data_IF_715303176161
#
_entry.id   IF_715303176161
#
_cell.length_a   1.000
_cell.length_b   1.000
_cell.length_c   1.000
_cell.angle_alpha   90.00
_cell.angle_beta   90.00
_cell.angle_gamma   90.00
#
_symmetry.space_group_name_H-M   'P 1'
#
loop_
_entity.id
_entity.type
_entity.pdbx_description
1 polymer ?
#
# COMPACT_ATOMS: atom_id res chain seq x y z
N UNK A 1 1.79 15.41 -3.28
CA UNK A 1 1.43 13.71 -2.32
C UNK A 1 1.55 13.04 -3.38
N UNK A 2 2.05 11.69 -3.07
CA UNK A 2 1.98 10.37 -3.98
C UNK A 2 0.70 9.78 -4.17
N UNK A 3 1.16 8.82 -4.83
CA UNK A 3 -0.02 7.64 -4.96
C UNK A 3 0.07 6.56 -4.14
N UNK A 4 -1.24 5.66 -3.43
CA UNK A 4 -0.89 4.40 -2.90
C UNK A 4 -1.64 3.47 -3.68
N UNK A 5 -1.47 2.22 -4.09
CA UNK A 5 -2.38 1.17 -4.65
C UNK A 5 -1.90 0.22 -3.70
N UNK A 6 -2.94 -0.76 -2.90
CA UNK A 6 -3.11 -1.80 -2.38
C UNK A 6 -4.07 -3.10 -2.77
N UNK A 7 -3.90 -4.09 -2.59
CA UNK A 7 -4.78 -5.32 -2.97
C UNK A 7 -4.61 -6.39 -1.68
N UNK A 8 -5.70 -6.79 -1.50
CA UNK A 8 -5.88 -8.20 -0.28
C UNK A 8 -6.96 -9.02 -1.37
N UNK A 9 -6.69 -10.41 -1.13
CA UNK A 9 -7.30 -10.83 -1.95
C UNK A 9 -7.86 -12.61 -1.35
N UNK A 10 -8.51 -12.94 -1.67
CA UNK A 10 -8.78 -14.65 -0.55
C UNK A 10 -7.96 -15.96 -1.70
N UNK A 11 -8.20 -15.26 -3.44
CA UNK A 11 -7.35 -15.94 -4.30
C UNK A 11 -6.58 -15.06 -4.97
N UNK A 12 -5.33 -16.11 -5.60
CA UNK A 12 -4.23 -15.45 -6.18
C UNK A 12 -4.89 -14.79 -7.72
N UNK A 13 -5.45 -13.19 -7.67
CA UNK A 13 -5.61 -12.48 -8.54
C UNK A 13 -4.42 -11.40 -9.17
N UNK A 14 -5.02 -10.91 -10.16
CA UNK A 14 -3.91 -9.74 -10.88
C UNK A 14 -3.95 -8.44 -10.40
N UNK A 15 -3.80 -7.50 -10.59
CA UNK A 15 -3.99 -6.16 -10.22
C UNK A 15 -4.15 -5.22 -11.45
N UNK A 16 -3.39 -5.84 -12.89
CA UNK A 16 -3.40 -4.99 -13.77
C UNK A 16 -4.25 -4.30 -13.95
N UNK A 17 -5.87 -4.06 -13.89
CA UNK A 17 -6.71 -3.16 -14.35
C UNK A 17 -6.79 -1.91 -13.13
N UNK A 18 -6.47 -1.86 -11.83
CA UNK A 18 -6.19 -1.15 -10.91
C UNK A 18 -4.96 -0.79 -11.10
N UNK A 19 -4.10 -1.12 -11.94
CA UNK A 19 -2.49 -0.68 -11.76
C UNK A 19 -2.20 0.00 -13.04
N UNK A 20 -3.01 -0.20 -14.15
CA UNK A 20 -3.40 0.80 -15.24
C UNK A 20 -3.96 2.07 -15.03
N UNK A 21 -5.28 1.85 -14.11
CA UNK A 21 -5.64 3.77 -13.64
C UNK A 21 -4.44 4.02 -13.08
N UNK A 22 -3.76 3.56 -12.12
CA UNK A 22 -2.54 3.62 -10.91
C UNK A 22 -1.58 4.64 -12.27
N UNK A 23 -0.94 3.61 -12.75
CA UNK A 23 0.26 3.95 -13.85
C UNK A 23 0.13 5.77 -14.73
N UNK A 24 -1.28 5.38 -15.26
CA UNK A 24 -1.65 6.53 -15.68
C UNK A 24 -1.55 8.52 -14.80
N UNK A 25 -1.32 8.38 -13.16
CA UNK A 25 -1.34 9.03 -12.13
C UNK A 25 -0.05 9.19 -12.11
N UNK A 26 0.91 8.39 -12.65
CA UNK A 26 2.54 9.04 -12.64
C UNK A 26 3.08 9.80 -13.94
N UNK A 27 2.51 10.64 -14.26
CA UNK A 27 2.92 11.89 -15.22
C UNK A 27 2.11 12.16 -16.03
N UNK A 28 0.73 11.67 -16.05
CA UNK A 28 -0.30 12.01 -17.58
C UNK A 28 -1.38 12.31 -16.82
N UNK A 29 -2.35 12.04 -15.73
CA UNK A 29 -3.27 12.34 -15.51
C UNK A 29 -3.11 13.10 -13.96
N UNK A 30 -1.66 12.81 -13.05
CA UNK A 30 -1.29 13.55 -12.14
C UNK A 30 0.38 14.41 -12.30
N UNK A 31 0.54 14.94 -11.13
CA UNK A 31 2.09 14.84 -11.21
C UNK A 31 3.22 14.76 -10.66
N UNK A 32 2.71 13.04 -10.85
CA UNK A 32 3.92 12.21 -10.20
C UNK A 32 4.90 11.65 -10.74
N UNK A 33 5.95 12.42 -11.02
CA UNK A 33 7.03 12.05 -11.91
C UNK A 33 8.26 11.30 -11.03
N UNK A 34 8.09 11.32 -9.43
CA UNK A 34 9.75 10.54 -9.41
C UNK A 34 10.11 9.61 -8.99
N UNK A 35 9.17 8.57 -9.88
CA UNK A 35 9.33 7.31 -9.73
C UNK A 35 8.34 6.20 -9.10
N UNK A 36 8.39 5.05 -9.20
CA UNK A 36 7.24 4.30 -8.38
C UNK A 36 7.96 3.58 -8.85
N UNK A 37 6.84 2.44 -7.96
CA UNK A 37 7.03 0.51 -8.00
C UNK A 37 5.62 -0.26 -7.07
N UNK A 38 6.10 -1.61 -7.22
CA UNK A 38 4.91 -2.48 -7.25
C UNK A 38 5.46 -3.80 -6.35
N UNK A 39 5.11 -4.34 -5.40
CA UNK A 39 5.59 -5.24 -4.83
C UNK A 39 4.45 -6.40 -5.01
N UNK A 40 4.57 -7.71 -5.43
CA UNK A 40 3.71 -8.80 -5.31
C UNK A 40 4.22 -10.00 -4.68
N UNK A 41 3.06 -10.17 -3.56
CA UNK A 41 3.89 -11.44 -2.74
C UNK A 41 3.29 -12.74 -3.58
N UNK A 42 4.75 -14.18 -3.69
CA UNK A 42 3.78 -15.53 -3.78
C UNK A 42 4.49 -16.45 -3.09
N UNK A 43 3.61 -16.57 -1.97
CA UNK A 43 4.02 -17.81 -0.58
C UNK A 43 4.72 -17.28 -0.12
N UNK A 44 6.12 -17.31 0.46
CA UNK A 44 6.96 -16.60 1.47
C UNK A 44 7.67 -15.92 0.61
N UNK A 45 7.98 -15.55 -0.81
CA UNK A 45 8.58 -14.54 -1.78
C UNK A 45 7.86 -13.50 -2.07
N UNK A 46 8.51 -12.55 -2.87
CA UNK A 46 8.26 -11.54 -3.59
C UNK A 46 8.60 -11.38 -4.54
N UNK A 47 8.00 -10.13 -5.83
CA UNK A 47 8.60 -9.52 -6.72
C UNK A 47 8.82 -8.31 -6.25
N UNK A 48 9.43 -7.65 -6.86
CA UNK A 48 9.54 -5.89 -6.65
C UNK A 48 9.90 -5.45 -8.36
N UNK A 49 8.97 -4.35 -8.80
CA UNK A 49 9.35 -4.26 -9.80
C UNK A 49 9.01 -2.43 -9.35
N UNK A 50 10.67 -1.53 -9.88
CA UNK A 50 10.99 -0.27 -9.25
C UNK A 50 11.26 0.71 -10.56
N UNK A 51 11.14 1.57 -10.53
CA UNK A 51 11.69 2.58 -11.99
C UNK A 51 11.60 4.33 -10.97
N UNK A 52 12.94 4.52 -11.08
CA UNK A 52 13.07 6.27 -10.68
C UNK A 52 12.00 7.08 -12.04
N UNK A 53 12.08 6.65 -13.03
CA UNK A 53 11.23 7.35 -13.89
C UNK A 53 9.70 7.39 -14.11
N UNK A 54 8.77 8.62 -14.64
CA UNK A 54 7.37 8.31 -14.70
C UNK A 54 6.91 6.75 -14.90
N UNK A 55 5.53 6.57 -14.50
CA UNK A 55 5.02 5.59 -14.18
C UNK A 55 4.54 4.62 -15.60
N UNK A 56 3.79 6.42 -16.29
CA UNK A 56 3.16 6.67 -17.76
C UNK A 56 4.42 6.26 -18.81
N UNK A 57 5.56 6.86 -18.51
CA UNK A 57 6.69 6.50 -19.44
C UNK A 57 7.59 5.16 -19.81
N UNK A 58 7.42 4.21 -18.54
CA UNK A 58 7.93 3.03 -18.10
C UNK A 58 7.60 2.32 -18.77
N UNK A 59 8.62 1.40 -19.44
CA UNK A 59 8.45 0.24 -20.15
C UNK A 59 8.20 -1.09 -19.25
N UNK A 60 9.12 -0.70 -17.82
CA UNK A 60 8.49 -1.37 -17.10
C UNK A 60 7.24 -1.49 -16.21
N UNK A 61 6.65 -0.53 -15.84
CA UNK A 61 5.14 -0.30 -15.94
C UNK A 61 4.46 -1.25 -16.82
N UNK A 62 5.15 -0.90 -18.23
CA UNK A 62 4.06 -1.48 -19.58
C UNK A 62 4.05 -3.11 -19.31
N UNK A 63 5.24 -3.62 -19.29
CA UNK A 63 5.50 -4.79 -18.78
C UNK A 63 4.27 -5.26 -17.82
N UNK A 64 4.73 -4.60 -16.96
CA UNK A 64 3.59 -5.34 -15.36
C UNK A 64 2.62 -4.83 -15.62
N UNK A 65 1.95 -3.81 -16.08
CA UNK A 65 0.32 -4.21 -16.73
C UNK A 65 -0.20 -5.10 -17.77
N UNK A 66 0.72 -5.30 -18.45
CA UNK A 66 0.45 -6.62 -19.97
C UNK A 66 0.71 -7.93 -19.37
N UNK A 67 1.33 -8.30 -17.81
CA UNK A 67 2.15 -9.40 -17.34
C UNK A 67 0.87 -9.69 -16.16
N UNK A 68 0.22 -10.69 -16.28
CA UNK A 68 -0.54 -10.76 -15.33
C UNK A 68 0.17 -11.50 -14.24
N UNK A 69 0.21 -11.08 -13.30
CA UNK A 69 0.94 -12.03 -12.27
C UNK A 69 -0.09 -12.11 -11.16
N UNK A 70 -0.10 -12.93 -11.00
CA UNK A 70 -1.16 -13.37 -9.79
C UNK A 70 -0.65 -13.23 -8.18
N UNK A 71 -1.10 -12.31 -7.56
CA UNK A 71 -0.62 -12.28 -6.04
C UNK A 71 -1.99 -12.25 -5.23
N UNK A 72 -1.74 -12.93 -3.38
CA UNK A 72 -3.34 -12.17 -2.76
C UNK A 72 -2.57 -10.80 -1.72
N UNK A 73 -1.86 -10.47 -2.43
CA UNK A 73 -1.33 -9.24 -1.45
C UNK A 73 -0.37 -8.22 -2.34
N UNK A 74 -0.48 -7.29 -2.32
CA UNK A 74 0.55 -6.25 -3.13
C UNK A 74 0.33 -4.88 -2.54
N UNK A 75 1.53 -4.72 -2.58
CA UNK A 75 1.81 -3.00 -2.50
C UNK A 75 2.29 -2.22 -3.32
N UNK A 76 1.78 -1.12 -4.27
CA UNK A 76 2.62 -0.11 -4.66
C UNK A 76 2.19 1.37 -4.60
N UNK A 77 3.05 2.46 -5.11
CA UNK A 77 3.72 3.63 -4.91
C UNK A 77 4.30 4.23 -6.34
N UNK A 78 3.50 5.33 -6.22
CA UNK A 78 3.79 6.49 -7.65
C UNK A 78 4.19 7.54 -6.33
N UNK A 79 5.61 8.16 -7.03
CA UNK A 79 6.01 9.27 -5.97
C UNK A 79 6.22 10.72 -6.75
N UNK A 80 5.53 11.61 -5.74
CA UNK A 80 6.42 12.82 -5.83
C UNK A 80 7.52 13.04 -4.77
N UNK A 81 8.35 13.66 -5.26
CA UNK A 81 9.47 13.71 -4.45
C UNK A 81 9.62 14.90 -3.75
N UNK A 82 9.08 15.23 -2.54
CA UNK A 82 9.41 16.41 -1.32
C UNK A 82 10.96 16.62 -1.21
N UNK A 83 11.22 15.48 -1.01
CA UNK A 83 12.84 15.03 -0.10
C UNK A 83 13.63 13.86 -0.69
N UNK A 84 14.40 13.50 -0.21
CA UNK A 84 15.53 12.90 -1.58
C UNK A 84 16.01 13.32 -2.77
N UNK A 85 16.70 12.11 -3.17
CA UNK A 85 16.52 12.59 -5.01
C UNK A 85 15.75 11.22 -5.72
N UNK A 86 15.69 11.62 -6.90
CA UNK A 86 15.24 10.56 -7.66
C UNK A 86 15.71 9.70 -7.90
N UNK A 87 15.88 8.84 -7.41
CA UNK A 87 16.53 7.33 -7.74
C UNK A 87 16.06 6.45 -6.94
N UNK A 88 16.49 5.07 -7.46
CA UNK A 88 16.06 3.48 -6.89
C UNK A 88 15.88 3.40 -5.68
N UNK A 89 16.77 3.78 -4.33
CA UNK A 89 16.89 3.70 -2.75
C UNK A 89 16.10 4.40 -2.15
N UNK A 90 15.61 5.63 -2.78
CA UNK A 90 14.36 6.41 -2.62
C UNK A 90 12.86 6.41 -3.20
N UNK A 91 12.75 5.01 -4.15
CA UNK A 91 11.64 4.80 -4.38
C UNK A 91 11.15 3.74 -3.69
N UNK A 92 9.52 4.07 -3.50
CA UNK A 92 9.03 2.96 -2.73
C UNK A 92 8.55 1.60 -3.86
N UNK A 93 7.68 0.63 -3.10
CA UNK A 93 8.02 0.13 -2.04
C UNK A 93 9.19 0.04 -1.21
N UNK A 94 9.27 -0.26 -0.04
CA UNK A 94 10.47 -0.50 0.63
C UNK A 94 10.30 -1.82 1.40
N UNK A 95 11.34 -2.92 1.59
CA UNK A 95 10.93 -3.99 1.88
C UNK A 95 11.77 -4.46 2.64
N UNK A 96 11.72 -5.13 4.07
CA UNK A 96 12.52 -5.75 4.82
C UNK A 96 12.16 -6.89 5.27
N UNK A 97 13.63 -7.97 5.83
CA UNK A 97 13.32 -9.00 6.50
C UNK A 97 12.98 -8.71 8.19
N UNK A 98 12.09 -9.17 8.42
CA UNK A 98 11.87 -9.45 10.17
C UNK A 98 10.74 -10.77 10.26
N UNK A 99 11.33 -11.51 11.30
CA UNK A 99 10.80 -12.54 11.89
C UNK A 99 11.16 -13.72 10.81
N UNK A 100 11.63 -13.75 9.85
CA UNK A 100 11.36 -14.81 8.81
C UNK A 100 10.05 -14.45 7.53
N UNK A 101 9.45 -13.18 7.39
CA UNK A 101 8.41 -12.37 7.00
C UNK A 101 9.49 -11.40 6.22
N UNK A 102 8.89 -11.02 4.73
CA UNK A 102 9.63 -10.21 4.47
C UNK A 102 8.27 -9.01 4.13
N UNK A 103 8.24 -8.06 5.37
CA UNK A 103 7.28 -6.84 5.07
C UNK A 103 7.98 -5.92 4.19
N UNK A 104 6.63 -4.83 3.58
CA UNK A 104 6.64 -4.49 2.69
C UNK A 104 6.09 -3.27 3.30
N UNK A 105 6.59 -1.71 2.50
CA UNK A 105 6.08 -0.61 3.15
C UNK A 105 6.00 0.28 2.12
N UNK A 106 4.95 1.22 1.89
CA UNK A 106 4.75 2.65 0.98
C UNK A 106 4.05 3.50 1.81
N UNK A 107 4.57 4.76 1.94
CA UNK A 107 3.92 6.02 2.55
C UNK A 107 4.12 6.86 1.49
N UNK A 108 2.63 7.85 1.74
CA UNK A 108 1.97 9.02 1.11
C UNK A 108 1.98 10.15 2.25
N UNK A 109 2.91 10.60 2.20
CA UNK A 109 2.68 11.62 3.01
C UNK A 109 4.45 12.54 3.15
N UNK A 110 4.69 13.30 4.24
CA UNK A 110 5.79 14.03 5.06
C UNK A 110 5.61 14.18 6.21
N UNK A 111 6.42 14.04 6.59
CA UNK A 111 7.20 13.57 8.33
C UNK A 111 8.35 15.02 8.06
N UNK A 112 8.08 15.69 9.25
CA UNK A 112 8.86 16.51 10.13
C UNK A 112 9.57 15.89 11.46
N UNK A 113 10.85 16.40 11.88
CA UNK A 113 12.13 15.91 12.86
C UNK A 113 11.92 14.09 12.83
N UNK A 114 12.01 13.47 11.78
CA UNK A 114 12.69 12.20 11.55
C UNK A 114 13.21 11.83 11.71
N UNK A 115 14.36 12.84 11.40
CA UNK A 115 15.44 12.59 12.20
C UNK A 115 15.48 11.77 13.81
N UNK A 116 15.12 12.06 14.24
CA UNK A 116 14.99 11.70 15.51
C UNK A 116 14.30 10.33 16.01
N UNK A 117 13.89 9.72 15.28
CA UNK A 117 13.77 8.53 15.25
C UNK A 117 14.30 7.39 15.46
N UNK A 118 14.60 6.55 15.84
CA UNK A 118 15.29 5.43 16.41
C UNK A 118 15.13 4.41 16.11
N UNK A 119 15.75 4.22 15.00
CA UNK A 119 15.93 2.92 14.21
C UNK A 119 16.24 1.59 14.70
N UNK A 120 17.51 1.94 16.01
CA UNK A 120 17.86 0.45 16.20
C UNK A 120 18.93 0.01 15.01
N UNK A 121 18.76 -1.32 15.14
CA UNK A 121 19.47 -2.17 13.66
C UNK A 121 18.83 -2.09 12.28
N UNK A 122 17.95 -1.58 12.33
CA UNK A 122 17.05 -1.05 10.96
C UNK A 122 17.42 0.08 10.21
N UNK A 123 18.15 0.26 9.11
CA UNK A 123 18.75 1.43 8.95
C UNK A 123 18.20 1.70 7.36
N UNK A 124 17.86 2.88 7.40
CA UNK A 124 17.26 3.61 6.35
C UNK A 124 18.84 3.41 5.14
N UNK A 125 18.42 2.80 3.60
CA UNK A 125 19.64 3.14 3.04
C UNK A 125 19.48 4.10 1.96
N UNK A 126 18.42 4.82 1.44
CA UNK A 126 17.92 5.93 0.80
C UNK A 126 18.37 7.53 2.22
N UNK A 127 16.93 8.02 1.89
CA UNK A 127 17.32 9.20 2.42
C UNK A 127 15.95 10.28 2.41
N UNK A 128 15.00 9.31 2.86
CA UNK A 128 13.45 9.67 2.80
C UNK A 128 13.13 9.83 4.20
N UNK A 129 12.24 10.53 4.44
CA UNK A 129 11.62 10.26 5.69
C UNK A 129 10.89 9.20 5.82
N UNK A 130 9.81 8.39 4.78
CA UNK A 130 8.96 7.54 4.85
C UNK A 130 9.98 6.08 5.07
N UNK A 131 11.09 6.30 4.65
CA UNK A 131 12.11 4.57 4.88
C UNK A 131 13.09 5.12 6.15
N UNK A 132 12.80 6.51 6.73
CA UNK A 132 13.46 6.14 8.03
C UNK A 132 12.24 6.25 8.99
N UNK A 133 10.70 6.14 8.85
CA UNK A 133 9.87 5.60 9.50
C UNK A 133 9.48 4.22 9.39
N UNK A 134 9.62 3.87 8.31
CA UNK A 134 9.38 2.19 8.22
C UNK A 134 10.18 1.36 8.96
N UNK A 135 11.53 1.64 8.91
CA UNK A 135 12.70 1.15 9.75
C UNK A 135 12.69 1.43 10.94
N UNK A 136 12.07 2.51 11.65
CA UNK A 136 11.72 2.73 12.95
C UNK A 136 10.19 1.90 13.18
N UNK A 137 9.63 1.49 13.05
CA UNK A 137 8.24 0.68 12.87
C UNK A 137 8.41 -0.53 12.88
N UNK A 138 9.19 -1.26 12.40
CA UNK A 138 10.25 -2.46 12.35
C UNK A 138 11.11 -2.54 13.89
N UNK A 139 11.41 -1.94 13.90
CA UNK A 139 11.96 -1.28 15.47
C UNK A 139 11.78 -1.79 16.73
N UNK A 140 10.34 -0.73 16.62
CA UNK A 140 9.33 -0.52 17.12
C UNK A 140 8.27 -2.39 17.35
N UNK A 141 8.30 -2.67 16.54
CA UNK A 141 7.73 -4.08 16.54
C UNK A 141 8.51 -5.23 17.07
N UNK A 142 9.89 -5.35 16.83
CA UNK A 142 11.24 -5.90 17.03
C UNK A 142 11.49 -5.49 18.82
N UNK A 143 11.03 -4.79 19.21
CA UNK A 143 10.98 -4.33 20.86
C UNK A 143 9.93 -4.65 21.54
N UNK A 144 9.16 -5.05 20.67
CA UNK A 144 7.22 -4.93 21.85
C UNK A 144 7.90 -6.69 21.53
N UNK A 145 7.99 -7.52 20.87
CA UNK A 145 7.19 -8.85 20.70
C UNK A 145 9.31 -9.27 19.86
N UNK A 146 9.89 -9.63 20.79
CA UNK A 146 11.33 -10.39 20.65
C UNK A 146 11.22 -11.49 19.66
N UNK A 147 10.40 -12.01 19.88
CA UNK A 147 9.76 -13.16 19.23
C UNK A 147 9.11 -13.21 18.32
N UNK A 148 8.12 -13.75 17.53
CA UNK A 148 7.02 -14.22 16.13
C UNK A 148 6.04 -14.13 17.28
N UNK A 149 5.22 -13.16 17.02
CA UNK A 149 3.76 -13.35 17.82
C UNK A 149 3.04 -14.21 17.12
N UNK A 150 2.32 -15.44 17.96
CA UNK A 150 1.75 -15.85 16.73
C UNK A 150 0.16 -15.42 16.72
N UNK A 151 -0.24 -14.13 17.51
CA UNK A 151 -1.38 -13.63 17.08
C UNK A 151 -0.51 -12.45 16.09
N UNK A 152 -0.90 -12.56 14.87
CA UNK A 152 -0.51 -11.19 14.16
C UNK A 152 -1.13 -10.52 13.92
N UNK A 153 -2.35 -10.29 14.24
CA UNK A 153 -3.28 -9.09 14.65
C UNK A 153 -2.77 -8.07 15.73
N UNK A 154 -2.74 -8.83 16.67
CA UNK A 154 -2.16 -7.98 18.02
C UNK A 154 -0.62 -7.18 17.67
N UNK A 155 0.17 -7.73 16.77
CA UNK A 155 1.36 -6.85 15.75
C UNK A 155 0.57 -5.47 15.19
N UNK A 156 -0.60 -6.10 14.21
CA UNK A 156 -0.79 -4.49 13.47
C UNK A 156 -1.67 -3.54 14.44
N UNK A 157 -2.38 -4.15 15.63
CA UNK A 157 -2.88 -3.19 16.73
C UNK A 157 -1.53 -2.53 17.31
N UNK A 158 -0.72 -2.84 17.50
CA UNK A 158 0.52 -2.12 17.82
C UNK A 158 1.05 -1.45 17.13
N UNK A 159 1.13 -1.71 15.75
CA UNK A 159 1.67 -1.03 14.91
C UNK A 159 1.00 0.23 14.63
N UNK A 160 -0.67 0.62 14.72
CA UNK A 160 -1.27 1.23 14.76
C UNK A 160 -1.32 2.21 15.47
N UNK A 161 -1.18 1.95 16.95
CA UNK A 161 -0.69 2.55 17.94
C UNK A 161 0.64 3.46 17.65
N UNK A 162 1.53 2.98 17.04
CA UNK A 162 2.97 3.71 16.52
C UNK A 162 2.47 4.78 15.40
N UNK A 163 1.59 4.09 14.75
CA UNK A 163 1.47 5.43 13.66
C UNK A 163 0.94 6.59 14.08
N UNK A 164 -0.32 6.46 15.17
CA UNK A 164 -0.75 7.17 15.97
C UNK A 164 0.41 8.29 16.31
N UNK A 165 1.81 8.18 16.49
CA UNK A 165 2.80 9.12 17.04
C UNK A 165 3.54 9.78 16.13
N UNK A 166 3.47 9.05 14.89
CA UNK A 166 4.47 9.05 13.24
C UNK A 166 2.91 10.29 12.49
N UNK A 167 1.65 10.24 12.70
CA UNK A 167 0.73 11.67 12.30
C UNK A 167 0.98 12.62 13.30
N UNK A 168 1.44 12.74 14.38
CA UNK A 168 1.97 14.21 15.00
C UNK A 168 3.37 14.82 14.67
N UNK A 169 3.85 13.97 13.57
CA UNK A 169 4.97 14.48 12.85
C UNK A 169 4.76 14.90 11.42
N UNK A 170 3.50 14.57 11.08
CA UNK A 170 3.17 15.30 9.76
C UNK A 170 2.08 14.37 8.86
N UNK A 171 1.44 14.59 8.08
CA UNK A 171 1.11 13.61 6.95
C UNK A 171 1.47 12.32 6.79
N UNK A 172 0.56 10.97 7.06
CA UNK A 172 0.89 9.58 7.35
C UNK A 172 -0.25 8.72 6.90
N UNK A 173 -0.34 8.64 5.61
CA UNK A 173 -1.22 7.66 4.75
C UNK A 173 -0.17 6.17 4.59
N UNK A 174 -0.37 5.15 4.84
CA UNK A 174 0.54 3.90 4.81
C UNK A 174 -0.16 2.86 4.72
N UNK A 175 0.20 1.83 3.69
CA UNK A 175 0.48 0.70 2.93
C UNK A 175 1.57 -0.45 4.19
N UNK A 176 1.16 -1.31 4.88
CA UNK A 176 2.09 -2.35 5.60
C UNK A 176 1.51 -3.69 5.34
N UNK A 177 2.71 -4.97 4.69
CA UNK A 177 2.30 -6.43 4.10
C UNK A 177 3.21 -7.02 4.55
N UNK A 178 3.03 -8.09 5.56
CA UNK A 178 3.75 -9.31 5.55
C UNK A 178 3.46 -10.28 4.23
N UNK A 179 2.73 -10.08 3.23
CA UNK A 179 2.26 -11.21 2.51
C UNK A 179 1.26 -11.48 2.26
N UNK A 180 0.53 -12.00 4.01
CA UNK A 180 -0.57 -12.51 4.32
C UNK A 180 -1.65 -11.39 4.80
N UNK A 181 -1.46 -10.19 5.36
CA UNK A 181 -2.22 -9.46 5.79
C UNK A 181 -1.69 -7.99 4.93
N UNK A 182 -2.44 -6.82 5.00
CA UNK A 182 -2.41 -5.35 3.86
C UNK A 182 -2.75 -4.73 5.47
N UNK A 183 -2.64 -4.13 5.91
CA UNK A 183 -2.67 -2.69 6.93
C UNK A 183 -2.75 -1.26 6.08
N UNK A 184 -3.55 -0.48 6.46
CA UNK A 184 -3.93 0.92 6.21
C UNK A 184 -3.67 1.45 7.40
N UNK A 185 -3.45 2.86 7.30
CA UNK A 185 -3.29 4.19 7.87
C UNK A 185 -3.55 5.48 7.20
N UNK A 186 -4.59 6.09 7.95
CA UNK A 186 -4.83 6.72 7.01
C UNK A 186 -4.86 8.51 8.56
N UNK A 187 -4.29 9.57 7.38
CA UNK A 187 -4.29 10.77 8.55
C UNK A 187 -4.95 11.43 7.13
N UNK A 188 -5.31 11.76 6.09
CA UNK A 188 -6.06 12.74 5.16
C UNK A 188 -6.60 11.76 3.99
N UNK A 189 -6.05 10.67 3.50
CA UNK A 189 -6.79 10.90 2.11
C UNK A 189 -6.33 9.56 1.89
N UNK A 190 -7.23 8.79 2.04
CA UNK A 190 -7.07 6.63 1.98
C UNK A 190 -8.35 6.89 1.42
N UNK A 191 -8.56 5.81 0.29
CA UNK A 191 -10.10 4.76 0.23
C UNK A 191 -9.45 3.49 -0.16
N UNK A 192 -10.83 2.50 0.29
CA UNK A 192 -11.04 1.43 -0.03
C UNK A 192 -12.17 0.75 -0.39
N UNK A 193 -11.99 -0.52 -1.72
CA UNK A 193 -13.50 -1.16 -1.85
C UNK A 193 -12.97 -2.41 -1.64
N UNK A 194 -13.81 -2.81 -1.26
CA UNK A 194 -14.25 -4.84 -1.19
C UNK A 194 -15.17 -5.21 -2.17
N UNK A 195 -14.88 -5.45 -3.52
CA UNK A 195 -14.99 -6.78 -4.59
C UNK A 195 -15.93 -8.09 -3.85
N UNK A 196 -16.27 -8.51 -4.24
CA UNK A 196 -17.14 -10.01 -3.92
C UNK A 196 -17.97 -10.48 -5.29
N UNK A 197 -17.58 -11.58 -5.23
CA UNK A 197 -18.40 -12.33 -6.47
C UNK A 197 -19.90 -12.52 -6.20
N UNK A 198 -20.43 -12.27 -7.21
CA UNK A 198 -20.11 -12.06 -8.66
C UNK A 198 -20.14 -10.37 -8.73
N UNK A 199 -18.56 -9.81 -9.47
CA UNK A 199 -18.38 -8.55 -9.45
C UNK A 199 -18.89 -7.93 -10.42
N UNK A 200 -19.33 -6.90 -10.27
CA UNK A 200 -19.86 -6.14 -11.73
C UNK A 200 -18.99 -5.15 -12.61
N UNK A 201 -19.51 -4.24 -13.37
CA UNK A 201 -18.80 -3.88 -14.11
C UNK A 201 -17.83 -2.70 -13.63
N UNK A 202 -16.66 -2.14 -13.79
CA UNK A 202 -15.67 -1.20 -13.23
C UNK A 202 -14.85 -0.34 -14.05
N UNK A 203 -15.12 1.15 -14.35
CA UNK A 203 -14.53 2.03 -15.00
C UNK A 203 -13.26 2.52 -14.41
N UNK A 204 -12.50 2.75 -15.29
CA UNK A 204 -11.15 3.54 -14.45
C UNK A 204 -11.64 5.09 -15.05
N UNK A 205 -11.23 5.89 -13.91
CA UNK A 205 -11.08 7.47 -14.03
C UNK A 205 -10.02 7.83 -15.11
N UNK A 206 -8.87 7.17 -14.97
CA UNK A 206 -7.66 8.05 -15.24
C UNK A 206 -7.27 7.40 -17.00
N UNK A 207 -7.80 6.20 -17.32
CA UNK A 207 -8.30 5.61 -18.85
C UNK A 207 -9.69 4.75 -19.05
N UNK A 208 -9.80 5.12 -20.87
CA UNK A 208 -10.84 4.94 -21.17
C UNK A 208 -10.83 3.24 -21.32
N UNK A 209 -10.94 2.35 -20.05
CA UNK A 209 -10.48 1.07 -19.64
C UNK A 209 -11.54 0.67 -18.73
N UNK A 210 -12.92 -0.15 -19.33
CA UNK A 210 -13.51 -0.57 -18.73
C UNK A 210 -13.51 -2.24 -18.80
N UNK A 211 -13.50 -2.80 -17.36
CA UNK A 211 -13.96 -4.45 -17.69
C UNK A 211 -15.12 -4.62 -16.63
N UNK A 212 -15.65 -5.97 -16.94
CA UNK A 212 -16.71 -6.87 -16.62
C UNK A 212 -15.89 -8.27 -16.08
N UNK A 213 -15.80 -7.68 -14.40
CA UNK A 213 -15.35 -8.85 -13.87
C UNK A 213 -16.46 -10.24 -13.80
N UNK A 214 -17.31 -10.53 -14.06
CA UNK A 214 -17.97 -11.63 -13.95
C UNK A 214 -16.98 -12.73 -14.98
N UNK A 215 -16.63 -12.22 -15.71
CA UNK A 215 -16.20 -13.20 -17.14
C UNK A 215 -14.29 -13.61 -16.14
N UNK A 216 -14.16 -13.10 -15.51
CA UNK A 216 -12.58 -12.61 -14.86
C UNK A 216 -12.52 -14.02 -13.12
N UNK A 217 -13.98 -13.83 -12.80
CA UNK A 217 -13.58 -14.24 -11.34
C UNK A 217 -14.47 -15.74 -11.29
N UNK A 218 -13.89 -16.28 -9.78
CA UNK A 218 -14.61 -17.29 -9.61
C UNK A 218 -16.11 -17.35 -8.56
N UNK A 219 -16.99 -17.98 -8.21
CA UNK A 219 -18.15 -17.45 -7.54
C UNK A 219 -17.97 -17.22 -6.07
N UNK A 220 -16.41 -17.34 -5.51
CA UNK A 220 -16.06 -17.04 -4.48
C UNK A 220 -15.25 -16.06 -4.02
N UNK A 221 -14.78 -15.34 -5.04
CA UNK A 221 -13.63 -14.30 -5.08
C UNK A 221 -14.15 -13.01 -4.32
N UNK A 222 -13.41 -12.42 -3.42
CA UNK A 222 -13.23 -11.63 -2.41
C UNK A 222 -11.49 -10.93 -2.84
N UNK A 223 -12.06 -9.74 -3.13
CA UNK A 223 -10.89 -8.62 -3.11
C UNK A 223 -11.05 -7.32 -2.67
N UNK A 224 -10.55 -6.46 -1.76
CA UNK A 224 -9.88 -5.50 -1.51
C UNK A 224 -8.97 -4.88 -2.61
N UNK A 225 -9.67 -3.96 -2.72
CA UNK A 225 -8.26 -2.65 -3.21
C UNK A 225 -8.19 -1.57 -2.12
N UNK A 226 -7.50 -0.72 -2.11
CA UNK A 226 -7.09 0.36 -1.45
C UNK A 226 -6.18 1.51 -2.36
N UNK A 227 -6.69 2.24 -2.28
CA UNK A 227 -6.02 3.64 -3.12
C UNK A 227 -6.01 4.98 -2.01
N UNK A 228 -5.15 5.89 -2.52
CA UNK A 228 -5.05 7.20 -2.33
C UNK A 228 -6.29 7.74 -2.63
N UNK A 229 -6.82 7.81 -3.50
CA UNK A 229 -8.12 8.28 -4.33
C UNK A 229 -8.87 7.21 -5.23
N UNK A 230 -10.39 7.08 -4.98
CA UNK A 230 -10.84 6.23 -5.73
C UNK A 230 -9.97 5.70 -7.38
N UNK A 231 -9.72 4.58 -7.74
CA UNK A 231 -9.84 4.15 -9.64
C UNK A 231 -10.84 4.38 -10.50
N UNK A 232 -12.16 3.74 -9.80
CA UNK A 232 -13.17 3.97 -10.49
C UNK A 232 -14.11 4.67 -10.24
N UNK A 233 -15.06 5.28 -11.26
CA UNK A 233 -16.03 6.01 -11.21
C UNK A 233 -17.37 5.40 -11.12
N UNK A 234 -17.42 4.52 -11.19
CA UNK A 234 -19.18 3.90 -10.90
C UNK A 234 -18.92 2.74 -10.08
N UNK A 235 -18.37 2.63 -9.08
CA UNK A 235 -18.24 1.82 -7.88
C UNK A 235 -17.90 3.16 -6.64
N UNK A 236 -18.74 2.65 -5.41
CA UNK A 236 -18.71 2.71 -4.42
C UNK A 236 -17.38 2.57 -3.28
N UNK A 237 -16.85 3.86 -3.30
CA UNK A 237 -15.83 3.42 -2.57
C UNK A 237 -15.53 3.95 -1.31
N UNK A 238 -15.13 3.42 0.16
CA UNK A 238 -15.43 3.90 1.21
C UNK A 238 -13.79 5.20 1.65
N UNK A 239 -14.62 6.16 1.73
CA UNK A 239 -13.94 7.47 2.58
C UNK A 239 -12.74 6.94 3.82
N UNK A 240 -11.44 6.49 4.31
CA UNK A 240 -11.10 6.20 5.83
C UNK A 240 -11.43 7.60 6.38
N UNK A 241 -11.09 8.13 7.35
CA UNK A 241 -11.34 9.41 8.10
C UNK A 241 -10.17 9.55 9.32
N UNK A 242 -9.90 10.46 9.74
CA UNK A 242 -7.87 10.78 10.01
C UNK A 242 -8.11 9.99 11.46
N UNK A 243 -6.58 9.05 11.17
CA UNK A 243 -6.24 8.20 12.50
C UNK A 243 -7.25 6.93 12.43
N UNK A 244 -7.88 6.66 11.58
CA UNK A 244 -8.26 5.24 10.92
C UNK A 244 -7.33 4.65 10.37
N UNK A 245 -7.40 2.97 11.19
CA UNK A 245 -6.70 2.16 10.07
C UNK A 245 -7.19 0.94 9.53
N UNK A 246 -7.33 0.26 8.94
CA UNK A 246 -7.71 -0.99 7.95
C UNK A 246 -6.96 -2.15 8.47
N UNK A 247 -7.41 -3.24 8.59
CA UNK A 247 -6.38 -4.60 8.19
C UNK A 247 -7.21 -5.12 7.36
N UNK A 248 -6.60 -5.81 6.56
CA UNK A 248 -6.84 -6.62 5.47
C UNK A 248 -6.65 -7.89 5.57
N UNK A 249 -7.23 -9.24 5.49
CA UNK A 249 -6.75 -10.35 5.12
C UNK A 249 -7.97 -11.35 4.38
N UNK A 250 -7.23 -11.68 3.46
CA UNK A 250 -7.98 -12.50 1.99
C UNK A 250 -8.99 -11.83 1.55
N UNK A 251 -8.92 -10.98 1.13
CA UNK A 251 -9.62 -9.77 1.22
C UNK A 251 -10.82 -9.50 1.98
N UNK A 252 -11.01 -9.40 2.80
CA UNK A 252 -11.63 -8.88 3.79
C UNK A 252 -11.24 -7.85 4.57
N UNK A 253 -11.70 -6.78 5.27
CA UNK A 253 -11.32 -5.85 6.38
C UNK A 253 -11.91 -6.84 7.46
N UNK A 254 -10.98 -7.35 8.11
CA UNK A 254 -10.84 -8.15 9.54
C UNK A 254 -10.97 -7.00 10.85
N UNK A 255 -10.13 -5.87 10.89
CA UNK A 255 -10.16 -5.25 11.86
C UNK A 255 -10.14 -3.96 11.26
N UNK A 256 -10.67 -2.93 12.21
CA UNK A 256 -10.62 -1.45 11.84
C UNK A 256 -11.15 -0.67 13.68
N UNK A 257 -10.76 0.57 13.37
CA UNK A 257 -10.95 1.50 14.59
C UNK A 257 -12.42 2.47 13.90
N UNK A 258 -13.18 2.18 12.99
CA UNK A 258 -14.04 3.29 12.21
C UNK A 258 -15.20 3.84 13.55
N UNK A 259 -15.43 2.64 14.14
CA UNK A 259 -16.47 2.98 15.24
C UNK A 259 -16.29 3.86 16.18
N UNK A 260 -14.85 3.48 16.94
CA UNK A 260 -14.11 4.42 17.75
C UNK A 260 -13.93 5.62 17.29
N UNK A 261 -13.81 5.73 16.09
CA UNK A 261 -13.64 7.53 15.50
C UNK A 261 -14.83 8.35 15.24
N UNK A 262 -16.16 7.32 15.18
CA UNK A 262 -17.74 7.77 15.29
C UNK A 262 -17.74 8.65 16.45
N UNK A 263 -17.59 8.31 17.68
CA UNK A 263 -18.47 8.80 18.57
C UNK A 263 -17.22 9.57 19.47
N UNK A 264 -16.48 10.28 18.51
CA UNK A 264 -16.31 11.51 19.09
C UNK A 264 -16.53 12.37 18.43
#
# INVERSE_FOLDING_TARGET
>A
MCELLGMSANVPTDICFSFTGLMQRGGRTGPHRDGWGITFYEGKGFRTFKDPNPSCDSQIAELVQNYPIKSRAVVSHIRQANRGGVNLENTHPFTRELWGRYWTFAHNGQLTDYQDLHTGRHRPVGQTDSEMAFCWLLKQMEDKFPEPPQDMEAVFIYVAKCCDKLKEKGVFNMLLSDGEFVMTYCTNHLYWITRRAPFGKAALLDEDVEINFQEETTPNDVVSVIATQPLTGNETWHRMKPGEYGLFHVGELVLNNAEALAGV
#
